data_IF_284267039042
#
_entry.id   IF_284267039042
#
_cell.length_a   1.000
_cell.length_b   1.000
_cell.length_c   1.000
_cell.angle_alpha   90.00
_cell.angle_beta   90.00
_cell.angle_gamma   90.00
#
_symmetry.space_group_name_H-M   'P 1'
#
loop_
_entity.id
_entity.type
_entity.pdbx_description
1 polymer ?
#
# COMPACT_ATOMS: atom_id res chain seq x y z
N UNK A 1 5.13 20.94 9.25
CA UNK A 1 6.00 20.09 8.27
C UNK A 1 5.60 21.62 6.60
N UNK A 2 6.81 22.20 6.75
CA UNK A 2 6.95 23.05 5.77
C UNK A 2 7.64 22.73 4.22
N UNK A 3 7.27 21.92 3.80
CA UNK A 3 8.09 21.51 2.15
C UNK A 3 7.85 22.39 1.04
N UNK A 4 7.00 23.91 1.10
CA UNK A 4 5.95 24.99 0.32
C UNK A 4 5.81 25.84 1.07
N UNK A 5 6.09 26.09 2.36
CA UNK A 5 5.42 27.47 2.84
C UNK A 5 4.08 27.26 2.85
N UNK A 6 3.57 26.45 2.63
CA UNK A 6 2.23 26.43 3.30
C UNK A 6 2.17 25.49 4.71
N UNK A 7 1.57 26.55 5.50
CA UNK A 7 1.27 25.41 6.83
C UNK A 7 0.00 25.47 7.14
N UNK A 8 -0.16 23.94 7.15
CA UNK A 8 -1.18 22.93 6.94
C UNK A 8 -1.83 23.41 8.42
N UNK A 9 -3.00 22.91 8.77
CA UNK A 9 -3.39 22.83 10.44
C UNK A 9 -3.43 21.27 10.99
N UNK A 10 -2.73 21.06 11.56
CA UNK A 10 -3.16 19.67 12.43
C UNK A 10 -4.02 18.33 12.06
N UNK A 11 -5.32 19.13 12.66
CA UNK A 11 -6.66 18.71 12.40
C UNK A 11 -6.99 18.66 10.83
N UNK A 12 -7.14 19.19 10.09
CA UNK A 12 -6.87 19.25 8.56
C UNK A 12 -6.26 17.95 8.00
N UNK A 13 -4.98 17.70 8.45
CA UNK A 13 -4.05 16.92 8.12
C UNK A 13 -4.35 15.21 8.47
N UNK A 14 -4.96 15.71 9.82
CA UNK A 14 -5.36 14.37 10.61
C UNK A 14 -6.99 13.85 10.18
N UNK A 15 -8.01 14.98 9.73
CA UNK A 15 -9.23 14.11 8.78
C UNK A 15 -9.02 13.86 7.80
N UNK A 16 -7.86 14.52 6.74
CA UNK A 16 -7.53 13.92 5.28
C UNK A 16 -6.94 12.47 5.70
N UNK A 17 -5.73 12.01 6.52
CA UNK A 17 -5.70 10.89 6.76
C UNK A 17 -6.56 10.08 7.74
N UNK A 18 -7.38 10.30 8.34
CA UNK A 18 -8.73 9.46 8.84
C UNK A 18 -9.16 8.65 7.98
N UNK A 19 -9.92 10.25 6.68
CA UNK A 19 -10.65 9.40 5.66
C UNK A 19 -9.37 8.28 4.60
N UNK A 20 -8.25 8.28 4.66
CA UNK A 20 -7.54 7.66 3.70
C UNK A 20 -7.04 6.11 4.33
N UNK A 21 -7.70 5.96 5.60
CA UNK A 21 -7.51 4.41 6.37
C UNK A 21 -9.21 3.39 5.82
N UNK A 22 -8.38 2.35 5.87
CA UNK A 22 -9.47 1.51 5.44
C UNK A 22 -10.37 1.31 6.40
N UNK A 23 -12.01 0.99 5.45
CA UNK A 23 -13.36 0.36 6.23
C UNK A 23 -12.86 -0.32 7.37
N UNK A 24 -11.83 -1.47 7.39
CA UNK A 24 -11.45 -2.13 8.90
C UNK A 24 -11.12 -1.52 9.88
N UNK A 25 -10.88 -0.29 9.52
CA UNK A 25 -10.27 0.74 10.94
C UNK A 25 -11.02 1.68 11.29
N UNK A 26 -12.85 1.74 10.67
CA UNK A 26 -13.88 2.50 11.30
C UNK A 26 -14.28 3.28 12.55
N UNK A 27 -14.06 1.92 13.41
CA UNK A 27 -13.44 1.51 14.66
C UNK A 27 -12.33 3.21 15.09
N UNK A 28 -11.50 2.95 15.01
CA UNK A 28 -10.35 3.93 15.09
C UNK A 28 -11.08 5.48 14.84
N UNK A 29 -11.51 5.27 13.56
CA UNK A 29 -12.09 7.22 12.75
C UNK A 29 -13.10 7.26 13.72
N UNK A 30 -14.13 6.72 14.24
CA UNK A 30 -15.06 7.04 14.99
C UNK A 30 -14.45 7.38 16.59
N UNK A 31 -13.62 6.92 17.17
CA UNK A 31 -12.87 6.79 18.32
C UNK A 31 -12.47 8.20 18.32
N UNK A 32 -11.30 8.47 17.65
CA UNK A 32 -11.23 9.70 17.21
C UNK A 32 -11.90 11.11 17.09
N UNK A 33 -12.95 10.79 15.63
CA UNK A 33 -13.65 12.01 15.65
C UNK A 33 -14.68 12.06 16.44
N UNK A 34 -15.18 11.25 17.81
CA UNK A 34 -16.53 11.65 18.67
C UNK A 34 -15.73 11.37 19.72
N UNK A 35 -14.64 11.32 20.44
CA UNK A 35 -14.07 10.91 22.07
C UNK A 35 -14.29 12.56 22.57
N UNK A 36 -15.66 12.12 23.47
CA UNK A 36 -15.91 13.04 24.85
C UNK A 36 -15.09 13.82 25.53
N UNK A 37 -14.37 13.44 25.73
CA UNK A 37 -12.84 14.18 26.18
C UNK A 37 -12.33 14.47 24.57
N UNK A 38 -12.47 16.29 24.40
CA UNK A 38 -12.35 16.70 23.34
C UNK A 38 -10.86 16.84 22.82
N UNK A 39 -10.33 15.57 22.86
CA UNK A 39 -9.03 15.35 22.24
C UNK A 39 -8.41 16.06 20.96
N UNK A 40 -7.85 17.18 20.85
CA UNK A 40 -7.76 17.91 19.38
C UNK A 40 -7.48 16.60 18.72
N UNK A 41 -8.05 16.49 17.72
CA UNK A 41 -7.88 15.73 16.44
C UNK A 41 -6.41 15.82 16.35
N UNK A 42 -5.44 15.68 16.29
CA UNK A 42 -3.92 15.86 15.52
C UNK A 42 -3.51 14.66 15.82
N UNK A 43 -2.37 14.56 14.77
CA UNK A 43 -2.03 13.81 14.58
C UNK A 43 -1.23 12.38 15.19
N UNK A 44 -1.21 13.30 16.26
CA UNK A 44 0.10 12.22 17.21
C UNK A 44 -1.39 11.14 17.89
N UNK A 45 -2.26 11.80 18.25
CA UNK A 45 -3.44 11.35 19.03
C UNK A 45 -3.71 9.79 17.85
N UNK A 46 -3.90 10.41 16.52
CA UNK A 46 -4.26 9.48 15.73
C UNK A 46 -3.38 8.47 15.21
N UNK A 47 -1.73 8.20 15.26
CA UNK A 47 -0.96 7.36 15.63
C UNK A 47 -0.71 6.92 16.47
N UNK A 48 -1.33 7.03 17.88
CA UNK A 48 -1.30 6.18 19.24
C UNK A 48 -2.05 5.84 19.54
N UNK A 49 -3.36 6.05 18.82
CA UNK A 49 -4.40 4.96 18.67
C UNK A 49 -4.24 3.55 17.55
N UNK A 50 -3.41 4.06 16.64
CA UNK A 50 -3.18 2.96 15.38
C UNK A 50 -2.25 2.16 16.05
N UNK A 51 -1.44 2.29 17.18
CA UNK A 51 0.19 1.94 18.01
C UNK A 51 -1.06 1.34 18.78
N UNK A 52 -1.95 1.73 19.66
CA UNK A 52 -2.70 0.66 20.50
C UNK A 52 -3.26 -0.26 19.79
N UNK A 53 -3.74 0.06 18.77
CA UNK A 53 -4.71 -1.17 17.85
C UNK A 53 -3.81 -2.12 17.20
N UNK A 54 -2.46 -1.82 16.96
CA UNK A 54 -1.88 -2.90 16.69
C UNK A 54 -1.45 -3.71 17.88
N UNK A 55 -1.24 -3.24 18.53
CA UNK A 55 -1.07 -4.45 20.15
C UNK A 55 -1.71 -4.63 20.59
N UNK A 56 -2.81 -4.42 20.68
CA UNK A 56 -4.27 -5.10 20.89
C UNK A 56 -4.03 -6.38 19.68
N UNK A 57 -3.69 -6.67 18.59
CA UNK A 57 -4.12 -7.15 17.31
C UNK A 57 -2.90 -8.33 18.21
N UNK A 58 -1.81 -7.68 18.26
CA UNK A 58 -0.87 -8.77 18.51
C UNK A 58 -1.11 -9.49 19.83
N UNK A 59 -1.35 -8.84 20.87
CA UNK A 59 -1.64 -9.56 22.01
C UNK A 59 -3.09 -10.38 21.77
N UNK A 60 -4.30 -10.09 20.88
CA UNK A 60 -5.23 -11.08 20.09
C UNK A 60 -5.42 -12.50 19.82
N UNK A 61 -4.02 -12.05 18.64
CA UNK A 61 -3.69 -12.94 17.84
C UNK A 61 -2.23 -13.90 17.74
N UNK A 62 -1.87 -14.06 18.84
CA UNK A 62 -0.88 -15.33 19.61
C UNK A 62 -0.59 -16.63 18.61
N UNK A 63 -1.57 -16.56 17.94
CA UNK A 63 -1.52 -17.87 16.64
C UNK A 63 -1.78 -17.89 15.41
N UNK A 64 -2.02 -16.57 15.16
CA UNK A 64 -2.09 -16.48 13.82
C UNK A 64 -1.36 -15.63 12.62
N UNK A 65 -0.33 -16.21 12.11
CA UNK A 65 0.51 -15.52 10.67
C UNK A 65 0.09 -13.51 10.58
N UNK A 66 1.21 -12.56 10.19
CA UNK A 66 1.30 -11.53 9.40
C UNK A 66 -0.45 -10.92 9.36
N UNK A 67 -0.37 -9.61 10.18
CA UNK A 67 -1.50 -9.10 10.75
C UNK A 67 -0.94 -7.91 8.91
N UNK A 68 -1.68 -8.57 8.14
CA UNK A 68 -1.81 -7.12 6.66
C UNK A 68 -2.60 -5.98 7.43
N UNK A 69 -3.60 -5.95 7.57
CA UNK A 69 -4.43 -4.92 7.46
C UNK A 69 -4.45 -3.39 8.44
N UNK A 70 -2.52 -3.34 9.00
CA UNK A 70 -2.68 -1.98 9.73
C UNK A 70 -0.91 -2.05 9.29
N UNK A 71 -0.41 -3.30 8.44
CA UNK A 71 1.43 -2.76 8.38
C UNK A 71 1.38 -1.91 6.90
N UNK A 72 1.66 -0.98 7.30
CA UNK A 72 2.34 -0.23 5.97
C UNK A 72 3.27 -1.07 5.23
N UNK A 73 3.25 -0.88 3.97
CA UNK A 73 4.29 -2.27 3.11
C UNK A 73 5.66 -1.23 3.41
N UNK A 74 6.37 -1.84 3.98
CA UNK A 74 7.35 -1.36 4.46
C UNK A 74 8.75 -2.20 3.48
N UNK A 75 8.30 -3.06 3.36
CA UNK A 75 9.21 -4.00 2.00
C UNK A 75 8.94 -3.43 0.95
N UNK A 76 10.24 -3.39 0.64
CA UNK A 76 10.16 -3.02 -1.13
C UNK A 76 9.85 -3.50 -2.00
N UNK A 77 10.01 -5.17 -1.53
CA UNK A 77 9.28 -6.14 -2.56
C UNK A 77 7.64 -6.00 -2.24
N UNK A 78 7.01 -5.40 -1.44
CA UNK A 78 5.17 -5.60 -1.62
C UNK A 78 4.67 -3.82 -1.76
N UNK A 79 5.84 -2.97 -2.51
CA UNK A 79 5.49 -2.08 -3.39
C UNK A 79 5.45 -1.95 -4.54
N UNK A 80 4.44 -0.74 -4.99
CA UNK A 80 4.92 -0.53 -6.51
C UNK A 80 6.00 -0.14 -6.87
N UNK A 81 6.41 -0.77 -7.63
CA UNK A 81 7.62 -0.41 -8.41
C UNK A 81 7.74 0.87 -9.08
N UNK A 82 7.48 2.51 -8.42
CA UNK A 82 7.35 3.30 -8.75
C UNK A 82 5.99 3.34 -9.75
N UNK A 83 5.20 3.12 -9.42
CA UNK A 83 3.79 3.09 -10.15
C UNK A 83 3.94 2.15 -11.49
N UNK A 84 4.96 1.19 -11.65
CA UNK A 84 4.98 0.42 -12.80
C UNK A 84 4.65 -1.19 -13.05
N UNK A 85 5.03 -1.65 -11.61
CA UNK A 85 4.91 -2.68 -11.75
C UNK A 85 4.21 -3.31 -9.93
N UNK A 86 2.65 -3.73 -10.51
CA UNK A 86 2.29 -4.57 -8.97
C UNK A 86 2.78 -6.06 -8.94
N UNK A 87 3.02 -5.61 -7.22
CA UNK A 87 3.86 -7.06 -7.03
C UNK A 87 2.57 -8.03 -7.19
N UNK A 88 1.42 -8.07 -6.54
CA UNK A 88 0.39 -8.74 -6.72
C UNK A 88 -0.07 -9.20 -8.38
N UNK A 89 0.20 -9.06 -9.30
CA UNK A 89 0.41 -8.79 -10.50
C UNK A 89 0.12 -10.53 -10.65
N UNK A 90 -1.18 -11.24 -11.22
CA UNK A 90 -1.04 -12.56 -11.72
C UNK A 90 -0.62 -12.92 -13.13
N UNK A 91 -0.30 -11.89 -13.88
CA UNK A 91 -0.10 -11.78 -15.60
C UNK A 91 1.07 -12.21 -15.34
N UNK A 92 2.37 -11.97 -14.51
CA UNK A 92 3.74 -11.79 -14.62
C UNK A 92 4.51 -11.52 -13.54
N UNK A 93 5.51 -12.12 -13.25
CA UNK A 93 6.36 -11.58 -11.76
C UNK A 93 7.54 -10.23 -12.36
N UNK A 94 7.65 -10.01 -11.45
CA UNK A 94 8.19 -8.26 -11.60
C UNK A 94 9.94 -8.94 -12.62
N UNK A 95 10.40 -9.80 -11.84
CA UNK A 95 11.67 -10.05 -13.37
C UNK A 95 11.36 -10.03 -14.45
N UNK A 96 9.64 -10.37 -15.01
CA UNK A 96 9.02 -10.70 -16.30
C UNK A 96 8.36 -8.78 -16.68
N UNK A 97 8.26 -8.33 -15.96
CA UNK A 97 7.53 -7.08 -16.20
C UNK A 97 8.65 -6.37 -17.25
N UNK A 98 7.68 -5.72 -18.43
CA UNK A 98 7.95 -5.20 -19.57
C UNK A 98 8.38 -3.81 -19.45
N UNK A 99 7.42 -2.98 -18.47
CA UNK A 99 7.58 -1.89 -17.61
C UNK A 99 8.68 -1.67 -16.71
N UNK A 100 9.41 -2.26 -16.47
CA UNK A 100 10.87 -2.41 -15.34
C UNK A 100 12.03 -2.65 -16.65
N UNK A 101 11.70 -3.68 -17.45
CA UNK A 101 12.64 -4.60 -18.23
C UNK A 101 11.88 -4.60 -19.82
N UNK A 102 12.49 -3.33 -20.96
CA UNK A 102 11.61 -2.97 -21.84
C UNK A 102 12.37 -4.04 -22.80
N UNK A 103 13.26 -4.21 -22.58
CA UNK A 103 14.45 -5.47 -23.44
C UNK A 103 13.84 -6.68 -23.08
N UNK A 104 12.91 -7.51 -22.69
CA UNK A 104 12.29 -8.38 -22.41
C UNK A 104 11.89 -8.64 -23.06
N UNK A 105 10.85 -7.16 -23.31
CA UNK A 105 9.53 -7.71 -24.47
C UNK A 105 9.39 -7.73 -26.02
N UNK A 106 10.73 -7.02 -26.14
CA UNK A 106 11.99 -7.17 -27.74
C UNK A 106 12.03 -8.75 -28.34
N UNK A 107 12.79 -9.28 -26.91
CA UNK A 107 12.99 -10.78 -27.17
C UNK A 107 11.66 -11.73 -27.24
N UNK A 108 11.00 -11.48 -26.48
CA UNK A 108 9.46 -12.24 -26.59
C UNK A 108 8.82 -11.88 -27.70
N UNK A 109 9.17 -10.71 -28.27
CA UNK A 109 8.01 -10.37 -29.92
C UNK A 109 9.20 -10.90 -30.82
N UNK A 110 10.25 -10.86 -30.50
CA UNK A 110 10.76 -11.70 -31.36
C UNK A 110 10.86 -13.32 -31.51
N UNK A 111 10.77 -13.79 -30.18
CA UNK A 111 10.70 -15.14 -29.88
C UNK A 111 9.26 -15.72 -30.82
N UNK A 112 7.85 -15.05 -30.72
CA UNK A 112 6.68 -15.21 -31.17
C UNK A 112 6.42 -15.35 -32.59
N UNK A 113 7.63 -14.23 -33.02
CA UNK A 113 7.31 -14.22 -34.86
C UNK A 113 8.08 -15.25 -35.45
N UNK A 114 9.55 -15.93 -34.52
CA UNK A 114 10.07 -16.98 -35.10
C UNK A 114 9.17 -18.26 -35.24
N UNK A 115 8.50 -18.05 -34.01
CA UNK A 115 7.41 -19.33 -33.52
C UNK A 115 6.32 -19.50 -35.03
N UNK A 116 5.79 -18.27 -34.96
CA UNK A 116 4.80 -18.01 -36.23
C UNK A 116 5.09 -18.38 -37.67
N UNK A 117 6.45 -18.13 -37.57
CA UNK A 117 7.18 -18.38 -38.99
C UNK A 117 7.08 -20.10 -39.56
N UNK A 118 7.27 -20.73 -38.22
CA UNK A 118 7.34 -22.59 -38.44
C UNK A 118 6.31 -22.99 -38.56
N UNK A 119 5.33 -22.16 -37.96
CA UNK A 119 3.75 -23.30 -37.74
C UNK A 119 3.10 -22.57 -39.38
N UNK A 120 3.69 -21.76 -39.69
CA UNK A 120 3.02 -21.64 -41.37
C UNK A 120 3.67 -22.21 -42.35
N UNK A 121 5.05 -23.23 -42.00
CA UNK A 121 6.06 -23.43 -43.15
C UNK A 121 5.94 -25.39 -42.99
N UNK A 122 5.06 -25.80 -42.11
CA UNK A 122 4.79 -27.41 -41.71
C UNK A 122 2.56 -27.36 -42.32
#
# INVERSE_FOLDING_TARGET
MEDIGIKIEEDIITYDLLNQLPSSLDNIKQKITHSPEGNEINPETLLHHLEIHLNKLRVSNSNQGELIAATMYTSEDQRFTSGTHNPNSKTHTKDKCWAIYPQKRVAFLKKRDKSQMKAKTG
#
